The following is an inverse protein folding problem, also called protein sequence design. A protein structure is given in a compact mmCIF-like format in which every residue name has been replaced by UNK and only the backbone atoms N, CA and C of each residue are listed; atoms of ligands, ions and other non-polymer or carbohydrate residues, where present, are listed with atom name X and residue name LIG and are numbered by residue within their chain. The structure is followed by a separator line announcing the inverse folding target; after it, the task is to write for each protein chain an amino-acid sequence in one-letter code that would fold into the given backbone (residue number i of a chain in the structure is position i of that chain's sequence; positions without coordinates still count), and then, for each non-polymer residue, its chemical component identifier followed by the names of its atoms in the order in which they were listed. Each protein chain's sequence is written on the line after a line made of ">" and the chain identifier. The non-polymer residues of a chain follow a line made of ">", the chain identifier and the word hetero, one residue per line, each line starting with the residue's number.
data_IF_622033262942
#
_entry.id   IF_622033262942
#
_cell.length_a   1.000
_cell.length_b   1.000
_cell.length_c   1.000
_cell.angle_alpha   90.00
_cell.angle_beta   90.00
_cell.angle_gamma   90.00
#
_symmetry.space_group_name_H-M   'P 1'
#
loop_
_entity.id
_entity.type
_entity.pdbx_description
1 polymer ?
#
# COMPACT_ATOMS: atom_id res chain seq x y z
N UNK A 1 27.89 32.94 -1.45
CA UNK A 1 28.21 31.27 -1.43
C UNK A 1 26.66 30.97 -2.22
N UNK A 2 27.24 30.08 -2.99
CA UNK A 2 26.20 29.37 -4.58
C UNK A 2 25.55 28.40 -3.93
N UNK A 3 24.61 28.28 -3.18
CA UNK A 3 23.86 26.48 -3.63
C UNK A 3 23.87 25.91 -4.86
N UNK A 4 24.71 24.69 -4.56
CA UNK A 4 24.37 23.82 -6.45
C UNK A 4 22.76 23.28 -6.00
N UNK A 5 21.88 24.17 -6.94
CA UNK A 5 20.78 23.29 -7.26
C UNK A 5 20.95 21.73 -7.84
N UNK A 6 21.36 20.61 -7.39
CA UNK A 6 21.59 19.09 -7.89
C UNK A 6 19.85 19.40 -8.25
N UNK A 7 19.59 19.10 -9.67
CA UNK A 7 18.23 18.86 -10.40
C UNK A 7 18.79 17.23 -10.46
N UNK A 8 17.51 16.62 -9.84
CA UNK A 8 17.62 14.84 -9.91
C UNK A 8 16.32 14.87 -10.70
N UNK A 9 16.06 14.78 -12.24
CA UNK A 9 14.95 14.14 -13.14
C UNK A 9 14.17 12.75 -12.04
N UNK A 10 13.78 12.51 -10.93
CA UNK A 10 13.91 11.40 -10.41
C UNK A 10 11.95 11.50 -10.74
N UNK A 11 11.33 9.88 -11.19
CA UNK A 11 9.94 10.19 -11.15
C UNK A 11 9.91 10.27 -9.68
N UNK A 12 8.73 11.76 -8.96
CA UNK A 12 8.73 11.63 -8.15
C UNK A 12 8.02 10.79 -7.05
N UNK A 13 8.67 9.97 -6.13
CA UNK A 13 8.01 9.14 -5.24
C UNK A 13 7.69 9.88 -4.79
N UNK A 14 5.90 9.27 -4.08
CA UNK A 14 4.77 10.13 -3.40
C UNK A 14 5.42 10.68 -2.14
N UNK A 15 5.40 12.07 -1.66
CA UNK A 15 6.02 12.21 -0.66
C UNK A 15 5.38 11.78 0.92
N UNK A 16 4.26 11.16 0.64
CA UNK A 16 3.89 10.77 1.58
C UNK A 16 4.26 9.29 2.27
N UNK A 17 5.34 8.72 1.03
CA UNK A 17 6.08 7.73 1.54
C UNK A 17 7.54 7.82 2.10
N UNK A 18 7.59 8.66 2.85
CA UNK A 18 8.97 9.67 3.58
C UNK A 18 8.41 10.01 5.36
N UNK A 19 7.01 9.53 5.59
CA UNK A 19 6.81 10.16 6.42
C UNK A 19 5.76 8.71 7.18
N UNK A 20 5.42 8.57 8.28
CA UNK A 20 4.95 7.81 8.88
C UNK A 20 3.44 7.37 8.32
N UNK A 21 3.03 6.30 8.18
CA UNK A 21 1.58 6.30 7.04
C UNK A 21 0.65 6.53 7.92
N UNK A 22 -0.60 7.75 7.66
CA UNK A 22 -1.28 8.09 8.52
C UNK A 22 -2.77 6.92 8.29
N UNK A 23 -3.64 6.45 9.68
CA UNK A 23 -4.47 5.66 9.69
C UNK A 23 -5.56 5.99 8.96
N UNK A 24 -6.82 5.16 8.82
CA UNK A 24 -7.90 4.95 8.22
C UNK A 24 -9.16 6.61 9.09
N UNK A 25 -8.30 6.21 10.23
CA UNK A 25 -9.33 7.28 11.34
C UNK A 25 -8.88 9.00 11.41
N UNK A 26 -7.58 9.07 10.78
CA UNK A 26 -6.87 10.23 10.38
C UNK A 26 -7.25 11.15 9.00
N UNK A 27 -7.80 9.67 8.24
CA UNK A 27 -8.13 10.43 7.31
C UNK A 27 -9.39 10.04 6.33
N UNK A 28 -10.35 10.16 7.64
CA UNK A 28 -11.56 9.96 7.56
C UNK A 28 -12.62 8.54 6.97
N UNK A 29 -11.92 8.13 6.75
CA UNK A 29 -12.04 6.55 6.10
C UNK A 29 -12.82 5.64 6.60
N UNK A 30 -14.16 5.54 6.72
CA UNK A 30 -15.23 4.58 6.95
C UNK A 30 -15.33 3.45 6.68
N UNK A 31 -14.82 2.74 5.45
CA UNK A 31 -15.91 2.02 4.44
C UNK A 31 -14.23 1.32 3.88
N UNK A 32 -14.49 -0.03 4.01
CA UNK A 32 -13.65 -0.62 3.27
C UNK A 32 -14.51 -1.46 2.31
N UNK A 33 -13.72 -2.07 1.08
CA UNK A 33 -13.96 -3.09 0.04
C UNK A 33 -12.66 -4.09 0.23
N UNK A 34 -13.20 -5.41 -0.21
CA UNK A 34 -12.03 -6.57 -0.67
C UNK A 34 -11.93 -7.12 -1.94
N UNK A 35 -11.42 -7.82 -2.05
CA UNK A 35 -11.19 -8.30 -3.41
C UNK A 35 -12.36 -9.51 -3.97
N UNK A 36 -13.49 -9.78 -4.54
CA UNK A 36 -14.14 -10.57 -5.15
C UNK A 36 -13.82 -11.70 -4.87
N UNK A 37 -12.20 -12.73 -4.89
CA UNK A 37 -12.20 -13.68 -4.47
C UNK A 37 -11.97 -14.12 -3.33
N UNK A 38 -12.47 -13.37 -2.38
CA UNK A 38 -12.80 -13.36 -0.99
C UNK A 38 -13.81 -13.29 -0.41
N UNK A 39 -14.80 -13.07 -1.37
CA UNK A 39 -16.29 -12.66 -1.05
C UNK A 39 -16.77 -14.35 -1.09
N UNK A 40 -16.26 -14.82 -2.02
CA UNK A 40 -16.59 -16.98 -1.86
C UNK A 40 -16.04 -17.81 -1.17
N UNK A 41 -15.69 -16.93 -0.03
CA UNK A 41 -14.69 -17.77 0.83
C UNK A 41 -15.64 -17.22 2.36
N UNK A 42 -15.71 -18.52 3.27
CA UNK A 42 -15.83 -18.47 4.47
C UNK A 42 -15.69 -17.77 5.46
N UNK A 43 -15.48 -16.36 5.23
CA UNK A 43 -14.85 -15.67 6.63
C UNK A 43 -15.61 -14.55 7.07
N UNK A 44 -15.46 -13.91 8.01
CA UNK A 44 -15.55 -12.69 8.82
C UNK A 44 -15.92 -11.57 7.90
N UNK A 45 -16.41 -10.33 7.90
CA UNK A 45 -16.33 -8.85 6.86
C UNK A 45 -14.81 -8.58 7.36
N UNK A 46 -14.96 -7.77 5.86
CA UNK A 46 -13.63 -7.18 6.21
C UNK A 46 -13.11 -6.25 7.22
N UNK A 47 -14.02 -5.72 7.90
CA UNK A 47 -14.28 -4.76 8.87
C UNK A 47 -13.75 -4.98 10.08
N UNK A 48 -14.31 -6.43 10.21
CA UNK A 48 -13.79 -7.48 11.54
C UNK A 48 -12.47 -7.81 11.50
N UNK A 49 -11.73 -8.07 9.86
CA UNK A 49 -10.76 -8.85 10.19
C UNK A 49 -9.33 -7.36 9.94
N UNK A 50 -10.20 -6.60 9.69
CA UNK A 50 -9.19 -5.36 9.93
C UNK A 50 -8.98 -4.84 11.08
N UNK A 51 -7.62 -4.59 12.06
CA UNK A 51 -7.13 -3.76 13.13
C UNK A 51 -8.68 -2.39 13.20
N UNK A 52 -8.58 -2.06 14.24
CA UNK A 52 -9.69 -0.87 14.84
C UNK A 52 -9.01 0.33 14.10
N UNK A 53 -7.92 0.66 13.31
CA UNK A 53 -7.18 1.49 13.13
C UNK A 53 -6.61 1.42 12.06
N UNK A 54 -6.53 0.99 10.32
CA UNK A 54 -5.87 0.44 10.08
C UNK A 54 -4.69 1.71 8.87
N UNK A 55 -3.48 1.49 8.70
CA UNK A 55 -2.68 2.49 7.96
C UNK A 55 -3.35 2.37 6.44
N UNK A 56 -2.84 3.46 6.60
CA UNK A 56 -3.46 4.09 4.67
C UNK A 56 -2.00 4.28 3.64
N UNK A 57 -1.76 3.03 2.54
CA UNK A 57 -1.09 3.19 1.75
C UNK A 57 -1.57 4.31 0.82
N UNK A 58 -0.41 5.25 0.22
CA UNK A 58 -0.08 6.49 -1.02
C UNK A 58 -0.28 5.33 -2.20
N UNK A 59 -0.87 5.53 -3.18
CA UNK A 59 -1.04 4.51 -4.67
C UNK A 59 0.49 5.40 -5.09
N UNK A 60 1.26 4.76 -5.79
CA UNK A 60 2.67 5.28 -6.85
C UNK A 60 1.95 6.19 -7.70
N UNK A 61 0.61 5.39 -8.47
CA UNK A 61 -0.06 6.65 -9.50
C UNK A 61 -1.27 6.39 -9.40
N UNK A 62 -1.72 5.28 -9.64
CA UNK A 62 -3.44 5.51 -9.25
C UNK A 62 -4.14 4.69 -8.20
N UNK A 63 -5.16 5.00 -7.67
CA UNK A 63 -5.60 3.87 -7.47
C UNK A 63 -6.35 2.18 -8.12
N UNK A 64 -5.48 1.16 -7.40
CA UNK A 64 -5.49 -0.23 -8.13
C UNK A 64 -6.98 -0.78 -8.23
N UNK A 65 -7.03 -2.28 -8.93
CA UNK A 65 -8.25 -2.89 -9.02
C UNK A 65 -7.98 -4.10 -8.51
N UNK A 66 -9.02 -4.99 -7.78
CA UNK A 66 -8.97 -5.78 -7.63
C UNK A 66 -8.46 -6.74 -8.63
N UNK A 67 -7.96 -7.94 -8.40
CA UNK A 67 -7.42 -9.33 -9.51
C UNK A 67 -5.95 -9.38 -9.88
N UNK A 68 -6.58 -10.33 -11.02
CA UNK A 68 -5.21 -10.88 -11.63
C UNK A 68 -3.97 -11.81 -11.35
N UNK A 69 -3.47 -12.19 -11.82
CA UNK A 69 -2.05 -13.24 -11.28
C UNK A 69 -0.57 -12.79 -11.57
N UNK A 70 0.37 -12.37 -10.59
CA UNK A 70 1.62 -11.90 -11.00
C UNK A 70 2.31 -13.01 -11.32
N UNK A 71 3.33 -12.85 -12.60
CA UNK A 71 4.00 -14.18 -13.12
C UNK A 71 5.23 -13.51 -12.33
N UNK A 72 6.22 -14.14 -11.65
CA UNK A 72 7.62 -13.86 -11.34
C UNK A 72 8.72 -14.95 -11.21
N UNK A 73 9.74 -14.49 -11.45
CA UNK A 73 10.50 -16.13 -11.23
C UNK A 73 11.25 -16.24 -9.66
N UNK A 74 11.31 -17.04 -9.27
CA UNK A 74 11.70 -17.30 -7.97
C UNK A 74 12.73 -16.41 -7.60
N UNK A 75 13.77 -16.21 -8.20
CA UNK A 75 14.48 -14.95 -7.69
C UNK A 75 14.02 -13.37 -7.61
N UNK A 76 12.88 -13.32 -8.25
CA UNK A 76 11.98 -12.00 -8.21
C UNK A 76 10.95 -12.01 -6.58
N UNK A 77 11.30 -13.25 -6.37
CA UNK A 77 10.15 -12.99 -4.73
C UNK A 77 10.59 -11.86 -3.97
N UNK A 78 11.95 -11.51 -3.73
CA UNK A 78 11.76 -10.04 -2.89
C UNK A 78 11.67 -8.72 -3.36
N UNK A 79 11.19 -8.54 -4.46
CA UNK A 79 10.77 -7.72 -5.37
C UNK A 79 9.70 -7.28 -5.06
N UNK A 80 8.66 -8.28 -5.10
CA UNK A 80 6.91 -8.15 -4.73
C UNK A 80 6.14 -8.45 -3.21
N UNK A 81 7.11 -9.10 -2.22
CA UNK A 81 6.82 -9.09 -1.15
C UNK A 81 7.81 -8.72 -0.65
N UNK A 82 7.42 -7.66 0.23
CA UNK A 82 8.03 -6.64 1.14
C UNK A 82 7.90 -7.68 2.48
N UNK A 83 8.64 -8.17 2.81
CA UNK A 83 9.31 -9.24 4.30
C UNK A 83 8.76 -8.30 5.54
N UNK A 84 9.44 -7.23 4.99
CA UNK A 84 9.67 -6.38 6.30
C UNK A 84 8.69 -5.84 6.97
N UNK A 85 7.32 -5.61 5.96
CA UNK A 85 5.85 -4.86 6.64
C UNK A 85 5.15 -5.55 7.84
N UNK A 86 5.49 -6.97 7.95
CA UNK A 86 4.83 -8.04 8.20
C UNK A 86 5.09 -7.97 10.29
N UNK A 87 5.49 -7.15 10.66
CA UNK A 87 6.63 -7.30 12.30
C UNK A 87 6.95 -5.70 12.61
N UNK A 88 6.01 -4.47 12.20
CA UNK A 88 6.20 -3.27 12.84
C UNK A 88 4.85 -3.07 13.31
#
# INVERSE_FOLDING_TARGET
>A
MTALTVGAQQAELPPEWFHPPKTASELGITTFSQSPYLDERELPPVDQRLPDDPVVIHPYESIGKYGGTARITIWDNGQFFNTEHAVT
#
